data_IF_595555098489
#
_entry.id   IF_595555098489
#
_cell.length_a   1.000
_cell.length_b   1.000
_cell.length_c   1.000
_cell.angle_alpha   90.00
_cell.angle_beta   90.00
_cell.angle_gamma   90.00
#
_symmetry.space_group_name_H-M   'P 1'
#
loop_
_entity.id
_entity.type
_entity.pdbx_description
1 polymer ?
#
# COMPACT_ATOMS: atom_id res chain seq x y z
N UNK A 1 34.49 -35.76 7.20
CA UNK A 1 35.38 -34.18 6.75
C UNK A 1 34.46 -34.16 5.54
N UNK A 2 33.94 -34.81 4.83
CA UNK A 2 33.02 -33.62 4.19
C UNK A 2 32.29 -32.84 4.02
N UNK A 3 31.60 -34.07 5.53
CA UNK A 3 30.50 -33.56 6.14
C UNK A 3 30.58 -31.69 6.28
N UNK A 4 31.60 -31.77 7.05
CA UNK A 4 31.65 -31.01 7.59
C UNK A 4 32.01 -29.47 6.74
N UNK A 5 31.96 -29.54 5.52
CA UNK A 5 32.34 -28.57 4.55
C UNK A 5 30.81 -27.96 4.46
N UNK A 6 30.03 -29.16 4.25
CA UNK A 6 28.63 -29.06 3.58
C UNK A 6 28.27 -28.14 4.75
N UNK A 7 28.55 -28.33 6.18
CA UNK A 7 27.27 -27.75 7.03
C UNK A 7 27.69 -26.31 6.90
N UNK A 8 28.62 -25.50 6.55
CA UNK A 8 29.58 -24.47 6.77
C UNK A 8 29.02 -23.70 5.78
N UNK A 9 28.77 -24.46 4.31
CA UNK A 9 28.17 -23.70 3.28
C UNK A 9 26.82 -23.49 3.34
N UNK A 10 25.95 -24.21 4.08
CA UNK A 10 24.32 -23.84 4.41
C UNK A 10 24.29 -22.71 5.34
N UNK A 11 25.39 -22.48 6.45
CA UNK A 11 25.31 -21.39 6.98
C UNK A 11 24.94 -19.80 6.32
N UNK A 12 26.22 -19.63 5.29
CA UNK A 12 26.40 -19.05 4.51
C UNK A 12 25.03 -18.46 3.60
N UNK A 13 24.05 -19.29 3.59
CA UNK A 13 23.53 -19.18 2.21
C UNK A 13 22.27 -18.61 3.64
N UNK A 14 22.32 -18.57 4.64
CA UNK A 14 21.10 -17.71 5.84
C UNK A 14 21.50 -16.48 6.34
N UNK A 15 22.87 -16.22 5.67
CA UNK A 15 23.15 -15.01 6.32
C UNK A 15 22.61 -14.19 4.75
N UNK A 16 22.91 -14.44 3.57
CA UNK A 16 22.13 -13.61 2.60
C UNK A 16 20.59 -12.88 2.72
N UNK A 17 19.67 -14.09 3.38
CA UNK A 17 18.05 -13.24 3.72
C UNK A 17 17.87 -11.82 4.18
N UNK A 18 18.87 -11.51 5.25
CA UNK A 18 18.77 -10.52 6.03
C UNK A 18 19.04 -9.05 5.67
N UNK A 19 19.36 -8.82 4.64
CA UNK A 19 19.71 -7.14 4.01
C UNK A 19 18.14 -7.00 3.55
N UNK A 20 17.53 -6.70 4.42
CA UNK A 20 16.15 -5.65 3.42
C UNK A 20 16.08 -4.35 4.21
N UNK A 21 16.57 -3.57 3.34
CA UNK A 21 16.55 -1.70 3.71
C UNK A 21 15.03 -1.27 3.72
N UNK A 22 14.23 -2.20 2.72
CA UNK A 22 12.85 -1.50 2.26
C UNK A 22 12.17 -1.57 3.36
N UNK A 23 11.13 -0.21 3.66
CA UNK A 23 10.72 -0.83 5.00
C UNK A 23 9.00 -0.23 4.11
N UNK A 24 8.24 -1.44 3.36
CA UNK A 24 7.11 -1.39 2.65
C UNK A 24 6.03 -1.76 3.27
N UNK A 25 5.13 -0.59 3.85
CA UNK A 25 4.07 -1.49 4.81
C UNK A 25 2.83 -1.00 4.21
N UNK A 26 1.49 -1.66 4.50
CA UNK A 26 0.37 -1.29 3.73
C UNK A 26 -1.01 -1.57 4.47
N UNK A 27 -1.50 -0.88 5.51
CA UNK A 27 -2.41 -1.07 6.25
C UNK A 27 -3.43 -0.56 6.34
N UNK A 28 -4.48 -1.08 6.32
CA UNK A 28 -5.52 -0.19 6.80
C UNK A 28 -5.40 0.65 8.52
N UNK A 29 -6.03 2.31 8.16
CA UNK A 29 -6.10 3.00 9.40
C UNK A 29 -7.64 2.83 9.96
N UNK A 30 -7.77 2.79 11.17
CA UNK A 30 -9.12 2.63 11.75
C UNK A 30 -9.25 4.24 12.27
N UNK A 31 -8.53 4.90 12.45
CA UNK A 31 -8.82 6.22 13.07
C UNK A 31 -7.70 6.98 12.28
N UNK A 32 -8.45 7.83 11.62
CA UNK A 32 -8.30 9.14 10.63
C UNK A 32 -8.02 10.29 11.13
N UNK A 33 -6.44 10.89 11.05
CA UNK A 33 -6.72 12.31 11.59
C UNK A 33 -7.38 13.14 11.03
N UNK A 34 -7.38 13.90 11.60
CA UNK A 34 -8.70 15.01 11.06
C UNK A 34 -8.04 16.01 10.29
N UNK A 35 -6.93 16.20 10.03
CA UNK A 35 -6.15 17.01 8.91
C UNK A 35 -6.19 16.29 7.30
N UNK A 36 -5.97 14.92 7.55
CA UNK A 36 -6.24 13.90 6.52
C UNK A 36 -7.82 14.04 6.18
N UNK A 37 -8.64 13.89 6.99
CA UNK A 37 -9.53 13.74 6.73
C UNK A 37 -10.87 14.78 5.88
N UNK A 38 -10.25 16.00 6.28
CA UNK A 38 -10.14 17.03 5.27
C UNK A 38 -9.95 17.31 3.86
N UNK A 39 -9.42 16.34 3.62
CA UNK A 39 -8.68 16.47 2.11
C UNK A 39 -9.59 15.25 1.38
N UNK A 40 -10.34 14.36 2.11
CA UNK A 40 -11.26 13.18 1.64
C UNK A 40 -11.99 13.65 1.02
N UNK A 41 -12.93 13.48 -0.59
CA UNK A 41 -13.65 13.65 -0.25
C UNK A 41 -14.41 12.36 -0.92
N UNK A 42 -15.98 12.91 -0.01
CA UNK A 42 -16.69 11.54 -0.01
C UNK A 42 -17.30 10.88 -1.12
N UNK A 43 -17.03 11.77 -1.81
CA UNK A 43 -17.97 11.32 -3.55
C UNK A 43 -16.83 10.99 -4.52
N UNK A 44 -15.37 10.92 -4.07
CA UNK A 44 -14.40 10.33 -5.10
C UNK A 44 -14.49 8.87 -4.61
N UNK A 45 -14.38 7.66 -5.17
CA UNK A 45 -14.24 5.84 -4.90
C UNK A 45 -12.85 5.70 -4.42
N UNK A 46 -11.70 6.22 -5.41
CA UNK A 46 -10.27 6.11 -5.31
C UNK A 46 -9.57 7.71 -5.09
N UNK A 47 -9.11 7.69 -4.19
CA UNK A 47 -8.03 9.27 -3.75
C UNK A 47 -6.33 8.37 -3.63
N UNK A 48 -5.72 9.62 -3.74
CA UNK A 48 -4.15 8.86 -3.01
C UNK A 48 -3.93 10.75 -2.64
N UNK A 49 -3.35 10.21 -1.58
CA UNK A 49 -3.24 11.71 -0.75
C UNK A 49 -1.50 11.14 -0.23
N UNK A 50 -0.78 12.20 -0.50
CA UNK A 50 0.67 12.00 -0.37
C UNK A 50 0.79 12.65 1.18
N UNK A 51 1.76 12.37 2.23
CA UNK A 51 2.49 13.03 2.99
C UNK A 51 3.99 12.95 3.20
N UNK A 52 4.41 13.93 2.79
CA UNK A 52 5.90 13.78 2.78
C UNK A 52 6.74 13.26 1.68
N UNK A 53 7.91 12.78 1.95
CA UNK A 53 8.10 11.86 0.61
C UNK A 53 7.38 10.13 0.54
N UNK A 54 7.51 10.20 1.48
CA UNK A 54 7.33 8.29 2.10
C UNK A 54 6.62 8.01 2.72
N UNK A 55 5.60 8.60 2.82
CA UNK A 55 3.83 8.17 3.33
C UNK A 55 2.89 8.48 2.22
N UNK A 56 1.91 7.59 2.01
CA UNK A 56 0.93 8.03 1.37
C UNK A 56 -0.04 7.08 1.86
N UNK A 57 -1.63 8.56 1.12
CA UNK A 57 -2.59 7.32 1.95
C UNK A 57 -3.67 6.88 0.57
N UNK A 58 -4.13 5.79 0.52
CA UNK A 58 -4.90 5.29 -0.24
C UNK A 58 -6.38 5.48 0.34
N UNK A 59 -8.15 6.16 -0.32
CA UNK A 59 -8.90 6.50 0.27
C UNK A 59 -9.75 5.46 -0.93
N UNK A 60 -10.48 4.45 -0.24
CA UNK A 60 -11.14 3.74 -1.23
C UNK A 60 -12.44 3.94 -0.63
N UNK A 61 -13.40 4.27 -1.14
CA UNK A 61 -15.07 4.05 -1.31
C UNK A 61 -15.47 2.72 -1.51
N UNK A 62 -16.14 1.61 -0.50
CA UNK A 62 -16.20 0.34 -1.06
C UNK A 62 -17.37 -0.42 -0.10
N UNK A 63 -18.09 -1.42 -0.61
CA UNK A 63 -19.85 -1.99 0.20
C UNK A 63 -19.28 -2.24 1.05
N UNK A 64 -18.21 -3.48 0.78
CA UNK A 64 -17.60 -4.24 1.36
C UNK A 64 -17.02 -3.83 2.48
N UNK A 65 -15.80 -5.15 2.44
CA UNK A 65 -14.58 -5.33 3.20
C UNK A 65 -13.57 -5.61 1.93
N UNK A 66 -12.91 -4.68 1.27
CA UNK A 66 -12.35 -5.24 0.36
C UNK A 66 -10.64 -6.27 1.07
N UNK A 67 -9.96 -6.69 0.24
CA UNK A 67 -8.83 -7.83 0.38
C UNK A 67 -8.21 -6.67 0.07
N UNK A 68 -6.61 -6.61 0.39
CA UNK A 68 -5.78 -5.81 -0.09
C UNK A 68 -4.43 -6.32 -0.09
N UNK A 69 -3.31 -5.83 -1.04
CA UNK A 69 -2.04 -6.58 -1.28
C UNK A 69 -1.44 -5.63 -1.60
N UNK A 70 -0.27 -5.56 -2.12
CA UNK A 70 0.96 -5.06 -2.26
C UNK A 70 2.35 -6.04 -3.28
N UNK A 71 2.22 -5.29 -4.56
CA UNK A 71 3.17 -5.89 -5.65
C UNK A 71 4.47 -4.94 -5.67
N UNK A 72 5.65 -5.23 -6.16
CA UNK A 72 7.00 -4.76 -6.63
C UNK A 72 7.09 -5.01 -7.78
N UNK A 73 7.19 -3.99 -8.84
CA UNK A 73 7.69 -4.81 -9.72
C UNK A 73 8.39 -3.30 -10.36
N UNK A 74 9.70 -3.69 -10.74
CA UNK A 74 10.29 -2.16 -11.19
C UNK A 74 10.26 -0.94 -9.73
N UNK A 75 9.82 -0.17 -11.13
CA UNK A 75 9.53 1.10 -10.14
C UNK A 75 8.44 1.15 -9.43
N UNK A 76 7.62 0.52 -9.95
CA UNK A 76 6.07 0.67 -9.52
C UNK A 76 6.00 -0.43 -8.70
N UNK A 77 4.67 0.35 -7.81
CA UNK A 77 4.23 -0.15 -6.64
C UNK A 77 3.14 -0.66 -7.48
N UNK A 78 2.40 -1.96 -7.24
CA UNK A 78 1.00 -2.13 -7.31
C UNK A 78 0.04 -2.71 -5.92
N UNK A 79 -0.83 -1.64 -5.93
CA UNK A 79 -1.89 -2.13 -4.82
C UNK A 79 -3.01 -2.66 -5.35
N UNK A 80 -3.48 -4.03 -4.83
CA UNK A 80 -4.43 -4.66 -5.30
C UNK A 80 -5.30 -5.03 -4.49
N UNK A 81 -6.52 -4.56 -5.14
CA UNK A 81 -7.41 -4.61 -4.10
C UNK A 81 -8.70 -5.31 -4.61
N UNK A 82 -9.31 -6.73 -3.91
CA UNK A 82 -10.42 -7.26 -4.22
C UNK A 82 -11.04 -6.82 -3.57
N UNK A 83 -12.71 -6.67 -4.29
CA UNK A 83 -13.81 -6.96 -3.05
C UNK A 83 -14.81 -7.64 -3.65
N UNK A 84 -15.76 -7.99 -3.25
CA UNK A 84 -16.99 -8.65 -3.47
C UNK A 84 -17.68 -7.94 -4.20
N UNK A 85 -19.01 -7.79 -5.47
CA UNK A 85 -19.64 -7.27 -5.69
C UNK A 85 -21.09 -7.76 -5.34
N UNK A 86 -22.06 -6.79 -5.53
CA UNK A 86 -23.36 -7.05 -5.41
C UNK A 86 -23.69 -6.53 -3.87
N UNK A 87 -23.09 -5.79 -3.53
CA UNK A 87 -23.45 -5.92 -2.04
C UNK A 87 -24.47 -4.39 -1.79
N UNK A 88 -25.45 -4.91 -1.19
CA UNK A 88 -26.45 -3.20 -0.67
C UNK A 88 -26.22 -2.81 -0.11
N UNK A 89 -25.36 -2.70 0.71
CA UNK A 89 -24.89 -2.18 1.91
C UNK A 89 -24.24 -1.11 1.12
N UNK A 90 -24.53 0.63 2.02
CA UNK A 90 -23.93 1.52 1.43
C UNK A 90 -22.49 1.42 1.72
N UNK A 91 -21.87 2.58 0.30
CA UNK A 91 -20.24 2.55 0.70
C UNK A 91 -19.84 3.23 1.96
N UNK A 92 -18.67 2.50 2.36
CA UNK A 92 -18.18 2.57 3.77
C UNK A 92 -16.67 3.12 2.62
N UNK A 93 -15.57 4.25 3.60
CA UNK A 93 -15.17 4.79 3.38
C UNK A 93 -13.36 3.55 4.27
N UNK A 94 -12.51 3.42 3.33
CA UNK A 94 -11.49 2.46 3.58
C UNK A 94 -10.26 3.46 3.74
N UNK A 95 -9.50 3.83 4.60
CA UNK A 95 -8.04 4.60 4.55
C UNK A 95 -7.15 3.55 4.90
N UNK A 96 -6.06 3.49 3.57
CA UNK A 96 -4.96 2.76 3.75
C UNK A 96 -3.39 3.72 4.29
N UNK A 97 -2.76 3.36 5.00
CA UNK A 97 -1.48 3.69 5.14
C UNK A 97 -0.31 3.05 4.36
N UNK A 98 0.35 4.31 3.19
CA UNK A 98 1.32 2.83 2.61
C UNK A 98 2.69 3.57 2.60
N UNK A 99 3.73 3.29 3.30
CA UNK A 99 4.91 3.21 3.23
C UNK A 99 5.76 3.18 2.31
N UNK A 100 6.56 4.15 1.24
CA UNK A 100 6.80 4.10 0.24
C UNK A 100 8.43 4.08 0.90
N UNK A 101 9.15 3.63 0.12
CA UNK A 101 11.02 3.65 -0.30
C UNK A 101 11.33 4.55 -1.32
N UNK A 102 12.22 4.19 -1.79
CA UNK A 102 12.95 5.34 -2.42
C UNK A 102 13.06 4.56 -3.83
N UNK A 103 12.62 3.43 -4.07
CA UNK A 103 12.97 3.02 -5.03
C UNK A 103 11.72 2.95 -6.39
N UNK A 104 10.85 3.16 -5.42
CA UNK A 104 9.25 2.93 -6.39
C UNK A 104 8.53 5.18 -6.63
N UNK A 105 8.67 4.89 -7.51
CA UNK A 105 8.01 6.29 -8.39
C UNK A 105 6.60 6.53 -8.81
N UNK A 106 6.06 5.13 -9.13
CA UNK A 106 4.54 5.25 -9.28
C UNK A 106 3.83 3.94 -8.76
N UNK A 107 2.74 4.58 -8.29
CA UNK A 107 1.52 3.91 -7.35
C UNK A 107 0.86 3.22 -8.78
N UNK A 108 0.38 2.43 -8.48
CA UNK A 108 -0.90 2.31 -9.32
C UNK A 108 -1.75 1.09 -8.89
N UNK A 109 -3.13 0.97 -9.17
CA UNK A 109 -3.93 0.42 -8.17
C UNK A 109 -4.97 -0.03 -9.07
N UNK A 110 -4.79 -1.78 -8.44
CA UNK A 110 -5.30 -2.56 -9.45
C UNK A 110 -6.91 -2.98 -8.60
N UNK A 111 -8.30 -2.78 -9.33
CA UNK A 111 -9.31 -2.88 -8.47
C UNK A 111 -10.47 -4.76 -9.53
N UNK A 112 -9.69 -5.66 -8.16
CA UNK A 112 -10.36 -6.89 -9.28
C UNK A 112 -9.51 -7.06 -10.40
N UNK A 113 -8.33 -7.02 -10.45
CA UNK A 113 -7.51 -7.41 -11.70
C UNK A 113 -7.36 -6.71 -12.58
N UNK A 114 -8.25 -5.07 -12.45
CA UNK A 114 -8.48 -4.35 -13.94
C UNK A 114 -7.55 -2.81 -13.08
N UNK A 115 -6.63 -1.93 -13.71
CA UNK A 115 -5.79 -0.91 -13.42
C UNK A 115 -6.91 0.23 -13.45
N UNK A 116 -6.61 0.99 -12.13
CA UNK A 116 -7.71 1.78 -12.26
C UNK A 116 -7.09 3.46 -11.50
N UNK A 117 -7.57 4.18 -12.21
CA UNK A 117 -7.15 5.74 -11.97
C UNK A 117 -7.36 5.98 -10.72
N UNK A 118 -6.49 6.99 -9.95
CA UNK A 118 -7.25 7.64 -8.91
C UNK A 118 -7.95 9.06 -9.23
N UNK A 119 -9.01 9.00 -8.96
CA UNK A 119 -9.79 10.22 -9.07
C UNK A 119 -9.51 11.43 -8.44
N UNK A 120 -8.91 11.69 -7.28
CA UNK A 120 -8.13 12.38 -6.95
C UNK A 120 -6.41 12.41 -6.29
N UNK A 121 -5.89 13.32 -6.62
CA UNK A 121 -4.60 13.01 -6.19
C UNK A 121 -4.19 14.43 -5.52
N UNK A 122 -3.64 14.04 -4.04
CA UNK A 122 -3.52 15.92 -3.51
C UNK A 122 -2.10 15.70 -2.48
N UNK A 123 -1.84 16.75 -1.59
CA UNK A 123 -0.95 16.51 -0.61
C UNK A 123 -1.28 16.95 0.78
N UNK A 124 -0.84 16.06 1.73
CA UNK A 124 -1.21 16.69 2.80
C UNK A 124 0.22 17.61 3.49
N UNK A 125 -0.36 19.26 3.52
CA UNK A 125 0.79 20.05 3.74
C UNK A 125 0.69 19.53 4.93
N UNK A 126 2.23 19.81 5.76
CA UNK A 126 2.54 20.02 7.16
C UNK A 126 2.25 21.37 7.21
N UNK A 127 1.35 21.66 8.16
CA UNK A 127 1.25 22.76 8.71
C UNK A 127 2.08 23.11 9.90
N UNK A 128 2.56 23.82 10.16
CA UNK A 128 3.30 24.38 11.70
C UNK A 128 2.61 25.05 12.69
#
# INVERSE_FOLDING_TARGET
>A
MKTKLLLIMLIVLLAACTSDDSILSFSEVETVPDNLNQLIDPHEPLQLIYEGEQTAYIIYQSAGDPLTDIEEQDDTLKILISEADGSSIPAKQHVYKLTLDDHHEVIDVFINGKSTAFDRVSTLSEEN
#
